data_IF_148586733315
#
_entry.id   IF_148586733315
#
_cell.length_a   1.000
_cell.length_b   1.000
_cell.length_c   1.000
_cell.angle_alpha   90.00
_cell.angle_beta   90.00
_cell.angle_gamma   90.00
#
_symmetry.space_group_name_H-M   'P 1'
#
loop_
_entity.id
_entity.type
_entity.pdbx_description
1 polymer ?
#
# COMPACT_ATOMS: atom_id res chain seq x y z
N UNK A 1 -14.45 1.19 -14.84
CA UNK A 1 -13.81 -0.10 -15.02
C UNK A 1 -13.43 -0.75 -13.71
N UNK A 2 -12.58 -0.81 -12.41
CA UNK A 2 -12.78 -1.29 -11.67
C UNK A 2 -13.92 -2.24 -10.94
N UNK A 3 -14.67 -2.00 -10.76
CA UNK A 3 -15.82 -2.83 -10.71
C UNK A 3 -16.52 -4.12 -11.62
N UNK A 4 -15.79 -4.07 -12.66
CA UNK A 4 -15.67 -5.19 -13.58
C UNK A 4 -14.49 -6.22 -14.04
N UNK A 5 -13.72 -5.53 -13.58
CA UNK A 5 -12.61 -5.78 -13.78
C UNK A 5 -11.68 -6.33 -12.89
N UNK A 6 -11.95 -5.84 -11.75
CA UNK A 6 -10.97 -5.75 -10.20
C UNK A 6 -11.46 -6.49 -9.39
N UNK A 7 -10.81 -7.45 -8.44
CA UNK A 7 -10.95 -7.83 -6.86
C UNK A 7 -9.77 -7.77 -6.04
N UNK A 8 -10.48 -7.15 -4.97
CA UNK A 8 -9.33 -6.97 -3.77
C UNK A 8 -10.12 -7.48 -2.63
N UNK A 9 -8.64 -8.25 -1.84
CA UNK A 9 -8.59 -8.67 -0.49
C UNK A 9 -8.10 -7.91 0.47
N UNK A 10 -8.17 -7.82 1.69
CA UNK A 10 -7.33 -7.19 2.96
C UNK A 10 -6.82 -8.52 3.20
N UNK A 11 -5.43 -8.32 4.31
CA UNK A 11 -5.41 -9.59 4.79
C UNK A 11 -6.03 -10.02 5.84
N UNK A 12 -7.09 -9.54 6.55
CA UNK A 12 -7.95 -9.92 7.48
C UNK A 12 -9.39 -10.34 6.65
N UNK A 13 -9.25 -10.59 5.57
CA UNK A 13 -10.49 -11.31 4.43
C UNK A 13 -11.63 -9.89 4.23
N UNK A 14 -11.25 -8.89 4.51
CA UNK A 14 -12.11 -7.84 3.68
C UNK A 14 -12.20 -7.99 2.24
N UNK A 15 -13.24 -7.47 1.83
CA UNK A 15 -13.28 -7.21 0.14
C UNK A 15 -14.70 -6.00 -0.11
N UNK A 16 -13.90 -5.48 -0.79
CA UNK A 16 -13.88 -3.84 -1.00
C UNK A 16 -14.14 -3.64 -3.09
N UNK A 17 -14.70 -2.86 -3.33
CA UNK A 17 -14.70 -2.45 -4.76
C UNK A 17 -13.09 -1.73 -5.25
N UNK A 18 -12.79 -1.67 -4.24
CA UNK A 18 -11.20 -1.77 -4.77
C UNK A 18 -10.43 -0.77 -3.57
N UNK A 19 -9.10 -1.08 -3.76
CA UNK A 19 -8.29 -0.95 -2.47
C UNK A 19 -8.46 0.88 -1.86
N UNK A 20 -8.90 1.59 -2.70
CA UNK A 20 -8.70 2.87 -1.84
C UNK A 20 -10.13 3.26 -2.10
N UNK A 21 -11.14 2.84 -2.38
CA UNK A 21 -12.76 2.88 -2.30
C UNK A 21 -12.99 3.62 -0.67
N UNK A 22 -13.94 4.57 -0.12
CA UNK A 22 -14.53 4.55 0.89
C UNK A 22 -15.84 4.02 1.04
N UNK A 23 -15.90 2.43 2.00
CA UNK A 23 -17.13 1.51 1.87
C UNK A 23 -16.45 1.86 3.74
N UNK A 24 -17.80 1.43 4.23
CA UNK A 24 -18.11 0.78 5.98
C UNK A 24 -17.35 -0.29 5.46
N UNK A 25 -16.81 -1.02 6.98
CA UNK A 25 -15.90 -1.81 7.03
C UNK A 25 -16.73 -2.90 7.69
N UNK A 26 -16.26 -4.10 6.92
CA UNK A 26 -17.14 -5.44 7.30
C UNK A 26 -17.28 -6.27 8.48
N UNK A 27 -16.29 -6.19 8.52
CA UNK A 27 -15.39 -7.37 9.81
C UNK A 27 -14.71 -6.30 11.04
N UNK A 28 -13.74 -5.96 10.26
CA UNK A 28 -12.64 -4.91 11.10
C UNK A 28 -12.27 -3.75 10.94
N UNK A 29 -12.25 -2.83 11.45
CA UNK A 29 -12.50 -1.40 10.84
C UNK A 29 -10.76 -1.23 10.49
N UNK A 30 -10.77 -0.18 9.16
CA UNK A 30 -9.34 -0.01 8.63
C UNK A 30 -9.41 1.67 8.40
N UNK A 31 -8.24 1.89 8.17
CA UNK A 31 -7.96 3.77 8.12
C UNK A 31 -8.75 4.14 7.02
N UNK A 32 -9.05 3.53 6.45
CA UNK A 32 -9.76 4.48 4.82
C UNK A 32 -11.57 4.24 5.18
N UNK A 33 -12.00 3.71 6.41
CA UNK A 33 -13.46 3.56 6.08
C UNK A 33 -14.18 4.09 6.42
N UNK A 34 -15.54 4.37 6.20
CA UNK A 34 -15.97 5.35 6.36
C UNK A 34 -17.08 5.26 7.73
N UNK A 35 -17.12 3.94 7.92
CA UNK A 35 -17.90 3.62 9.09
C UNK A 35 -17.03 2.21 10.01
N UNK A 36 -17.19 2.27 11.10
CA UNK A 36 -16.53 1.06 12.12
C UNK A 36 -17.27 0.36 11.32
N UNK A 37 -16.62 -1.63 11.59
CA UNK A 37 -17.26 -2.94 11.32
C UNK A 37 -18.15 -3.21 12.51
N UNK A 38 -18.22 -4.61 12.44
CA UNK A 38 -19.01 -5.11 13.34
C UNK A 38 -17.98 -5.22 14.66
N UNK A 39 -16.67 -5.73 14.25
CA UNK A 39 -15.67 -6.87 15.33
C UNK A 39 -15.86 -7.41 15.38
N UNK A 40 -17.05 -8.42 14.11
CA UNK A 40 -17.14 -9.85 13.93
C UNK A 40 -16.17 -10.31 12.99
N UNK A 41 -15.91 -11.73 12.93
CA UNK A 41 -15.18 -12.07 11.25
C UNK A 41 -16.33 -12.77 10.74
N UNK A 42 -17.04 -11.96 9.58
CA UNK A 42 -17.79 -12.79 8.64
C UNK A 42 -17.32 -12.51 6.92
N UNK A 43 -16.39 -13.22 6.95
CA UNK A 43 -15.87 -13.19 5.88
C UNK A 43 -16.85 -13.76 4.61
N UNK A 44 -16.62 -13.23 3.54
CA UNK A 44 -17.47 -13.67 1.94
C UNK A 44 -16.57 -13.88 0.85
N UNK A 45 -16.84 -14.83 -0.12
CA UNK A 45 -16.52 -15.43 -1.08
C UNK A 45 -16.36 -14.23 -1.76
N UNK A 46 -15.39 -14.42 -3.38
CA UNK A 46 -15.29 -13.76 -4.40
C UNK A 46 -17.06 -13.85 -5.53
N UNK A 47 -17.31 -14.75 -5.03
CA UNK A 47 -19.11 -14.94 -5.85
C UNK A 47 -19.78 -14.57 -5.33
N UNK A 48 -19.70 -14.17 -3.80
CA UNK A 48 -21.26 -14.15 -2.76
C UNK A 48 -20.82 -12.41 -3.33
N UNK A 49 -19.20 -11.48 -3.18
CA UNK A 49 -19.10 -10.28 -3.31
C UNK A 49 -19.24 -9.86 -4.58
N UNK A 50 -18.86 -10.51 -5.68
CA UNK A 50 -18.78 -9.68 -6.99
C UNK A 50 -20.17 -9.68 -7.44
N UNK A 51 -21.17 -9.99 -7.23
CA UNK A 51 -22.72 -9.49 -7.60
C UNK A 51 -23.76 -9.53 -6.58
N UNK A 52 -22.69 -9.05 -5.60
CA UNK A 52 -23.56 -8.65 -3.87
C UNK A 52 -24.61 -7.63 -4.75
N UNK A 53 -25.46 -6.92 -4.02
CA UNK A 53 -26.43 -5.89 -3.57
C UNK A 53 -25.47 -4.86 -3.72
N UNK A 54 -24.67 -5.13 -3.15
CA UNK A 54 -23.61 -3.30 -3.16
C UNK A 54 -22.80 -3.14 -4.73
N UNK A 55 -22.62 -4.38 -4.80
CA UNK A 55 -21.39 -3.89 -6.20
C UNK A 55 -22.35 -4.10 -7.63
N UNK A 56 -23.33 -4.24 -7.74
CA UNK A 56 -24.76 -4.41 -8.04
C UNK A 56 -25.54 -3.08 -8.18
N UNK A 57 -25.42 -2.33 -7.22
CA UNK A 57 -25.47 -0.87 -7.07
C UNK A 57 -24.50 -0.05 -7.27
N UNK A 58 -23.18 0.21 -7.35
CA UNK A 58 -21.92 0.54 -7.69
C UNK A 58 -22.15 0.85 -9.42
N UNK A 59 -22.16 -0.83 -10.04
CA UNK A 59 -22.22 -0.66 -11.81
C UNK A 59 -23.65 0.23 -11.80
N UNK A 60 -24.74 -0.54 -11.37
CA UNK A 60 -25.57 0.92 -11.86
C UNK A 60 -25.60 2.16 -11.83
N UNK A 61 -25.10 2.72 -10.60
CA UNK A 61 -24.92 4.09 -10.39
C UNK A 61 -24.05 4.49 -11.77
N UNK A 62 -22.71 3.27 -11.51
CA UNK A 62 -21.67 3.98 -12.60
C UNK A 62 -21.75 4.35 -13.73
N UNK A 63 -22.67 3.38 -13.97
CA UNK A 63 -23.66 3.52 -15.93
C UNK A 63 -24.49 4.09 -15.73
N UNK A 64 -25.36 5.12 -15.20
CA UNK A 64 -26.11 6.43 -15.20
C UNK A 64 -25.13 7.68 -15.45
N UNK A 65 -23.59 7.60 -15.15
CA UNK A 65 -23.01 8.50 -14.58
C UNK A 65 -22.77 8.96 -13.75
N UNK A 66 -23.31 8.59 -12.42
CA UNK A 66 -23.36 9.45 -11.00
C UNK A 66 -21.72 9.31 -10.34
N UNK A 67 -21.69 10.56 -9.92
CA UNK A 67 -20.64 10.46 -8.46
C UNK A 67 -20.91 9.75 -7.46
N UNK A 68 -19.62 8.97 -6.99
CA UNK A 68 -20.28 7.47 -5.57
C UNK A 68 -18.83 8.17 -4.71
N UNK A 69 -19.57 8.41 -3.59
CA UNK A 69 -18.88 8.94 -2.21
C UNK A 69 -17.53 7.60 -1.98
N UNK A 70 -18.11 6.32 -2.48
CA UNK A 70 -17.45 4.85 -2.63
C UNK A 70 -15.79 5.21 -3.57
N UNK A 71 -15.93 6.26 -4.27
CA UNK A 71 -14.57 6.91 -5.28
C UNK A 71 -14.14 8.11 -4.57
N UNK A 72 -14.55 8.64 -3.46
CA UNK A 72 -14.33 10.00 -2.74
C UNK A 72 -12.70 10.26 -3.14
N UNK A 73 -12.09 9.49 -2.97
CA UNK A 73 -10.24 8.87 -2.78
C UNK A 73 -10.06 9.49 -3.97
N UNK A 74 -10.22 9.24 -5.67
CA UNK A 74 -10.37 9.21 -6.65
C UNK A 74 -10.98 10.92 -7.35
N UNK A 75 -11.92 11.05 -6.98
CA UNK A 75 -12.64 12.33 -7.36
C UNK A 75 -11.76 13.62 -6.68
N UNK A 76 -11.56 13.42 -5.54
CA UNK A 76 -10.90 14.05 -4.76
C UNK A 76 -9.55 14.29 -4.85
N UNK A 77 -8.87 13.02 -5.32
CA UNK A 77 -7.02 13.20 -5.98
C UNK A 77 -6.65 13.23 -4.23
N UNK A 78 -6.88 12.29 -3.17
CA UNK A 78 -6.97 12.36 -1.90
C UNK A 78 -5.58 11.43 -1.77
N UNK A 79 -5.23 10.37 -2.32
CA UNK A 79 -4.15 9.60 -2.03
C UNK A 79 -3.19 10.21 -3.12
N UNK A 80 -3.25 10.25 -4.04
CA UNK A 80 -2.16 10.54 -5.32
C UNK A 80 -2.90 11.47 -6.70
N UNK A 81 -1.60 11.42 -7.50
CA UNK A 81 -2.17 13.00 -8.87
C UNK A 81 -2.38 11.76 -9.62
N UNK A 82 -2.05 10.65 -9.56
CA UNK A 82 -1.91 9.38 -10.94
C UNK A 82 -3.56 8.28 -9.88
N UNK A 83 -4.46 8.46 -10.54
CA UNK A 83 -5.90 8.41 -9.67
C UNK A 83 -6.25 6.80 -10.13
N UNK A 84 -6.55 5.84 -9.32
CA UNK A 84 -7.25 4.46 -9.62
C UNK A 84 -8.07 4.39 -10.63
N UNK A 85 -9.17 5.46 -10.76
CA UNK A 85 -9.70 5.42 -12.01
C UNK A 85 -9.28 5.26 -13.58
N UNK A 86 -8.53 6.47 -13.56
CA UNK A 86 -7.68 6.46 -14.67
C UNK A 86 -6.76 5.34 -14.84
N UNK A 87 -6.35 4.57 -14.49
CA UNK A 87 -5.92 3.28 -14.11
C UNK A 87 -6.09 2.41 -14.90
N UNK A 88 -7.72 2.10 -14.16
CA UNK A 88 -8.06 0.98 -14.31
C UNK A 88 -8.59 0.82 -15.80
N UNK A 89 -9.27 2.58 -16.52
CA UNK A 89 -9.72 2.99 -17.69
C UNK A 89 -8.36 2.76 -18.43
N UNK A 90 -7.61 3.19 -18.48
CA UNK A 90 -5.99 2.53 -19.49
C UNK A 90 -5.79 1.08 -19.98
N UNK A 91 -5.67 0.58 -18.55
CA UNK A 91 -5.50 -0.81 -18.35
C UNK A 91 -6.28 -1.80 -18.77
N UNK A 92 -7.20 -1.56 -19.14
CA UNK A 92 -8.56 -2.05 -19.69
C UNK A 92 -9.91 -1.36 -20.47
N UNK A 93 -9.17 -0.55 -21.28
CA UNK A 93 -9.53 0.53 -22.36
C UNK A 93 -10.49 -0.96 -23.40
N UNK A 94 -9.96 -1.81 -23.38
CA UNK A 94 -10.30 -2.72 -24.60
C UNK A 94 -11.70 -3.85 -24.44
N UNK A 95 -11.88 -3.50 -22.79
CA UNK A 95 -12.95 -4.36 -22.06
C UNK A 95 -14.42 -3.30 -22.26
N UNK A 96 -14.22 -2.11 -22.19
CA UNK A 96 -14.79 -1.09 -21.88
C UNK A 96 -16.67 -1.42 -22.52
N UNK A 97 -16.10 -1.69 -23.75
CA UNK A 97 -17.46 -1.97 -24.27
C UNK A 97 -18.06 -3.75 -24.11
N UNK A 98 -17.69 -4.66 -23.37
CA UNK A 98 -18.13 -5.46 -23.22
C UNK A 98 -19.04 -5.34 -21.77
N UNK A 99 -18.64 -4.14 -21.18
CA UNK A 99 -19.66 -3.79 -19.85
C UNK A 99 -20.87 -3.76 -20.27
N UNK A 100 -21.74 -3.23 -21.51
CA UNK A 100 -22.64 -2.50 -21.85
C UNK A 100 -23.46 -4.42 -22.43
N UNK A 101 -22.97 -4.97 -23.35
CA UNK A 101 -23.35 -6.13 -23.11
C UNK A 101 -23.82 -7.43 -22.36
N UNK A 102 -22.69 -7.35 -20.96
CA UNK A 102 -22.50 -8.34 -20.05
C UNK A 102 -23.03 -7.39 -18.71
N UNK A 103 -23.35 -6.63 -18.62
CA UNK A 103 -24.32 -5.44 -17.49
C UNK A 103 -25.69 -5.64 -17.48
N UNK A 104 -26.37 -5.93 -16.80
CA UNK A 104 -27.81 -5.63 -16.66
C UNK A 104 -28.50 -4.52 -16.26
N UNK A 105 -29.84 -4.08 -15.98
CA UNK A 105 -30.11 -3.07 -15.70
C UNK A 105 -30.27 -2.50 -14.00
N UNK A 106 -29.83 -3.84 -13.50
CA UNK A 106 -29.64 -4.23 -12.29
C UNK A 106 -28.11 -4.18 -11.86
N UNK A 107 -27.44 -3.92 -12.52
CA UNK A 107 -25.79 -4.10 -12.33
C UNK A 107 -25.15 -5.31 -12.23
N UNK A 108 -25.92 -6.48 -12.12
CA UNK A 108 -25.98 -7.73 -12.29
C UNK A 108 -24.71 -8.02 -13.56
N UNK A 109 -23.07 -8.46 -13.74
CA UNK A 109 -22.86 -8.96 -14.83
C UNK A 109 -21.91 -10.30 -14.52
N UNK A 110 -21.88 -10.78 -15.76
CA UNK A 110 -21.27 -11.85 -16.37
C UNK A 110 -19.67 -11.80 -16.26
N UNK A 111 -19.20 -10.67 -16.32
CA UNK A 111 -17.45 -10.33 -16.38
C UNK A 111 -17.26 -11.78 -15.17
N UNK A 112 -15.91 -11.77 -15.10
CA UNK A 112 -14.94 -12.54 -14.37
C UNK A 112 -14.29 -11.45 -14.23
N UNK A 113 -13.28 -10.99 -12.87
CA UNK A 113 -12.31 -10.15 -12.36
C UNK A 113 -10.97 -10.93 -13.64
N UNK A 114 -10.15 -10.11 -13.74
CA UNK A 114 -8.88 -10.78 -14.88
C UNK A 114 -7.88 -9.40 -14.05
N UNK A 115 -8.00 -9.06 -13.11
CA UNK A 115 -6.99 -8.02 -12.13
C UNK A 115 -7.28 -8.32 -10.52
N UNK A 116 -6.48 -8.30 -10.02
CA UNK A 116 -6.27 -9.01 -8.67
C UNK A 116 -5.37 -8.30 -7.71
N UNK A 117 -5.72 -7.54 -6.24
CA UNK A 117 -5.15 -7.17 -5.91
C UNK A 117 -5.32 -8.11 -4.57
N UNK A 118 -5.13 -9.44 -4.57
CA UNK A 118 -5.25 -10.10 -3.12
C UNK A 118 -4.35 -10.36 -2.21
N UNK A 119 -4.26 -9.86 -0.66
CA UNK A 119 -3.32 -9.79 -0.22
C UNK A 119 -3.76 -10.85 1.01
N UNK A 120 -2.90 -12.34 0.57
CA UNK A 120 -2.79 -13.29 1.38
C UNK A 120 -2.91 -13.56 2.80
N UNK A 121 -1.82 -12.57 3.18
CA UNK A 121 -1.54 -12.16 4.68
C UNK A 121 -1.07 -11.40 5.14
N UNK A 122 -1.27 -10.78 6.54
CA UNK A 122 -0.02 -10.14 6.76
C UNK A 122 1.52 -10.17 7.05
N UNK A 123 1.65 -10.83 6.57
CA UNK A 123 3.27 -11.52 6.67
C UNK A 123 4.03 -11.02 6.11
N UNK A 124 5.31 -9.97 6.90
CA UNK A 124 6.21 -9.46 6.65
C UNK A 124 7.61 -9.35 7.69
N UNK A 125 8.21 -9.30 7.17
CA UNK A 125 9.40 -8.78 7.83
C UNK A 125 9.80 -7.53 8.92
N UNK A 126 9.34 -6.30 8.19
CA UNK A 126 9.09 -5.24 8.42
C UNK A 126 8.14 -4.30 9.64
N UNK A 127 9.25 -4.02 10.38
CA UNK A 127 7.80 -2.99 11.41
C UNK A 127 7.83 -1.49 11.23
N UNK A 128 7.51 -1.00 10.04
CA UNK A 128 8.20 0.57 9.60
C UNK A 128 7.21 1.15 10.68
N UNK A 129 7.87 2.44 10.87
CA UNK A 129 7.03 3.21 11.45
C UNK A 129 5.28 3.99 11.37
N UNK A 130 5.41 4.30 10.48
CA UNK A 130 4.26 4.78 9.68
C UNK A 130 3.04 3.33 9.21
N UNK A 131 3.89 2.16 9.70
CA UNK A 131 2.21 0.79 9.16
C UNK A 131 2.21 0.24 10.94
N UNK A 132 1.09 -0.75 10.58
CA UNK A 132 0.37 -1.32 11.95
C UNK A 132 0.28 -2.68 11.62
N UNK A 133 0.03 -3.64 12.48
CA UNK A 133 -0.02 -4.67 12.69
C UNK A 133 -1.09 -5.95 11.73
N UNK A 134 -2.23 -4.70 11.35
CA UNK A 134 -3.10 -5.72 9.80
C UNK A 134 -1.92 -5.77 8.50
N UNK A 135 -1.25 -5.21 8.47
CA UNK A 135 0.02 -4.83 7.46
C UNK A 135 1.17 -5.53 7.57
N UNK A 136 1.34 -6.14 8.92
CA UNK A 136 2.84 -6.35 8.90
C UNK A 136 2.63 -7.60 10.41
N UNK A 137 2.81 -8.61 10.18
CA UNK A 137 2.86 -9.97 11.33
C UNK A 137 4.35 -9.82 12.50
N UNK A 138 5.22 -8.68 12.04
CA UNK A 138 6.28 -8.64 12.72
C UNK A 138 5.86 -7.16 13.61
N UNK A 139 5.16 -6.33 13.14
CA UNK A 139 4.04 -5.11 14.24
C UNK A 139 3.43 -6.12 14.66
N UNK A 140 2.66 -6.62 14.58
CA UNK A 140 1.64 -7.40 15.12
C UNK A 140 2.17 -8.38 16.52
N UNK A 141 3.17 -8.96 16.32
CA UNK A 141 3.84 -9.55 17.25
C UNK A 141 5.22 -9.03 17.96
N UNK A 142 5.20 -7.97 17.89
CA UNK A 142 5.82 -6.56 18.17
C UNK A 142 4.59 -6.24 19.41
N UNK A 143 3.53 -6.00 19.18
CA UNK A 143 2.44 -5.19 19.66
C UNK A 143 2.10 -6.61 20.65
N UNK A 144 2.44 -7.87 20.83
CA UNK A 144 1.70 -9.26 21.78
C UNK A 144 3.23 -8.95 22.32
N UNK A 145 4.10 -9.12 22.46
CA UNK A 145 5.38 -9.25 22.87
C UNK A 145 5.32 -8.11 24.21
N UNK A 146 5.23 -7.08 23.83
CA UNK A 146 5.11 -5.41 24.73
C UNK A 146 3.89 -5.21 25.24
N UNK A 147 2.35 -6.11 25.06
CA UNK A 147 1.10 -5.84 25.80
C UNK A 147 0.61 -4.72 25.32
N UNK A 148 0.82 -4.51 24.31
CA UNK A 148 0.76 -2.74 22.73
C UNK A 148 -1.10 -2.90 22.33
N UNK A 149 -1.72 -4.46 22.87
CA UNK A 149 -3.25 -4.45 21.93
C UNK A 149 -4.46 -4.04 23.20
N UNK A 150 -5.04 -3.19 22.36
CA UNK A 150 -6.23 -2.75 23.22
C UNK A 150 -7.16 -3.09 22.78
N UNK A 151 -7.44 -4.49 23.67
CA UNK A 151 -8.49 -5.45 23.94
C UNK A 151 -10.01 -4.86 23.31
N UNK A 152 -10.54 -3.35 24.07
CA UNK A 152 -11.42 -2.70 24.08
C UNK A 152 -11.66 -2.28 22.72
N UNK A 153 -11.01 -2.37 21.77
CA UNK A 153 -11.13 -1.90 20.24
C UNK A 153 -11.25 -2.78 19.46
N UNK A 154 -12.89 -3.08 19.09
CA UNK A 154 -13.16 -3.99 18.49
C UNK A 154 -12.23 -4.14 16.60
N UNK A 155 -11.78 -3.15 16.67
CA UNK A 155 -10.62 -3.41 15.24
C UNK A 155 -9.88 -4.57 15.44
N UNK A 156 -9.33 -4.55 16.76
CA UNK A 156 -8.22 -5.79 16.98
C UNK A 156 -8.77 -6.74 17.55
N UNK A 157 -9.76 -7.29 17.52
CA UNK A 157 -10.25 -8.19 17.42
C UNK A 157 -9.92 -9.60 16.20
N UNK A 158 -9.54 -9.12 15.13
CA UNK A 158 -8.70 -10.08 13.95
C UNK A 158 -7.52 -10.93 14.57
N UNK A 159 -6.73 -10.02 15.51
CA UNK A 159 -5.89 -10.50 16.65
C UNK A 159 -6.59 -11.52 17.79
N UNK A 160 -7.55 -11.97 17.83
CA UNK A 160 -7.65 -13.00 18.86
C UNK A 160 -7.55 -15.00 18.08
N UNK A 161 -6.81 -15.49 18.91
CA UNK A 161 -6.39 -16.78 18.22
C UNK A 161 -7.23 -17.44 17.83
N UNK A 162 -9.19 -17.36 17.92
CA UNK A 162 -9.81 -18.16 17.53
C UNK A 162 -10.06 -17.59 16.16
N UNK A 163 -10.13 -16.23 16.12
CA UNK A 163 -10.50 -15.29 15.14
C UNK A 163 -9.51 -15.40 13.61
N UNK A 164 -8.10 -15.19 14.51
CA UNK A 164 -6.98 -15.69 13.45
C UNK A 164 -6.43 -16.93 12.65
N UNK A 165 -7.19 -17.92 13.27
CA UNK A 165 -7.60 -19.38 12.65
C UNK A 165 -8.54 -19.61 11.95
N UNK A 166 -9.54 -18.92 12.11
CA UNK A 166 -10.57 -18.90 11.36
C UNK A 166 -10.33 -17.48 10.34
N UNK A 167 -9.57 -16.96 9.83
CA UNK A 167 -9.39 -15.85 8.64
C UNK A 167 -7.99 -17.04 8.06
N UNK A 168 -6.72 -17.53 8.78
CA UNK A 168 -5.97 -18.05 8.26
C UNK A 168 -6.85 -19.38 7.41
N UNK A 169 -7.46 -20.07 7.86
CA UNK A 169 -8.54 -21.34 7.31
C UNK A 169 -9.22 -20.36 6.12
N UNK A 170 -9.94 -19.25 6.14
CA UNK A 170 -10.83 -18.85 4.82
C UNK A 170 -9.49 -18.45 3.75
N UNK A 171 -8.21 -18.04 3.99
CA UNK A 171 -7.49 -17.63 3.00
C UNK A 171 -7.20 -18.61 2.44
N UNK A 172 -6.53 -19.89 3.24
CA UNK A 172 -6.29 -20.88 2.63
C UNK A 172 -6.95 -22.05 2.24
N UNK A 173 -8.10 -22.21 2.67
CA UNK A 173 -9.28 -23.06 1.70
C UNK A 173 -10.11 -22.44 0.91
N UNK A 174 -10.42 -20.84 1.08
CA UNK A 174 -11.14 -20.34 0.02
C UNK A 174 -10.28 -19.05 -1.29
N UNK A 175 -9.97 -18.32 -0.38
CA UNK A 175 -9.26 -16.76 -1.18
C UNK A 175 -8.00 -17.70 -1.91
N UNK A 176 -7.22 -18.64 -1.54
CA UNK A 176 -6.08 -19.35 -2.48
C UNK A 176 -6.91 -20.17 -3.70
N UNK A 177 -7.61 -20.67 -3.43
CA UNK A 177 -8.24 -21.81 -4.07
C UNK A 177 -9.19 -20.53 -5.33
N UNK A 178 -9.86 -19.54 -5.36
CA UNK A 178 -10.46 -18.67 -6.11
C UNK A 178 -9.24 -17.90 -6.82
N UNK A 179 -8.05 -17.72 -6.21
CA UNK A 179 -7.26 -17.17 -7.40
C UNK A 179 -6.52 -18.33 -8.01
N UNK A 180 -6.08 -19.38 -7.74
CA UNK A 180 -5.88 -20.57 -8.21
C UNK A 180 -6.41 -21.12 -9.43
N UNK A 181 -8.13 -21.05 -9.25
CA UNK A 181 -9.12 -21.35 -10.13
C UNK A 181 -8.49 -20.30 -11.21
N UNK A 182 -8.98 -19.23 -10.94
CA UNK A 182 -8.17 -17.63 -12.11
C UNK A 182 -7.11 -18.07 -12.88
N UNK A 183 -6.07 -18.09 -12.61
CA UNK A 183 -4.56 -19.31 -12.80
C UNK A 183 -5.00 -20.32 -13.92
N UNK A 184 -5.32 -21.47 -13.54
CA UNK A 184 -5.56 -22.27 -14.31
C UNK A 184 -7.21 -21.91 -15.39
N UNK A 185 -8.09 -21.15 -15.31
CA UNK A 185 -8.30 -20.45 -16.17
C UNK A 185 -8.19 -19.40 -17.28
N UNK A 186 -6.60 -19.70 -16.88
CA UNK A 186 -6.29 -18.37 -18.05
C UNK A 186 -7.07 -16.93 -17.66
N UNK A 187 -7.06 -16.74 -16.73
CA UNK A 187 -8.12 -15.30 -16.82
C UNK A 187 -7.45 -13.86 -16.68
N UNK A 188 -6.10 -14.22 -15.70
CA UNK A 188 -5.46 -13.54 -14.95
C UNK A 188 -4.29 -12.47 -16.20
N UNK A 189 -4.83 -11.35 -16.18
CA UNK A 189 -4.08 -10.09 -17.07
C UNK A 189 -3.47 -9.19 -16.13
N UNK A 190 -3.49 -8.98 -14.45
CA UNK A 190 -3.10 -7.98 -14.03
C UNK A 190 -2.83 -8.75 -12.63
N UNK A 191 -2.30 -8.32 -12.03
CA UNK A 191 -1.84 -8.95 -10.24
C UNK A 191 -0.99 -7.94 -9.98
N UNK A 192 -1.65 -7.28 -8.91
CA UNK A 192 -1.02 -6.01 -8.22
C UNK A 192 -0.82 -6.84 -6.80
N UNK A 193 0.64 -7.06 -6.42
CA UNK A 193 1.59 -7.77 -5.46
C UNK A 193 1.72 -6.73 -4.26
N UNK A 194 0.78 -6.58 -3.03
CA UNK A 194 0.99 -5.67 -1.95
C UNK A 194 0.56 -6.37 -1.16
N UNK A 195 0.71 -5.60 0.05
CA UNK A 195 0.23 -5.88 1.35
C UNK A 195 0.99 -6.20 2.61
N UNK A 196 1.59 -7.03 3.08
CA UNK A 196 2.59 -7.47 4.08
C UNK A 196 4.14 -7.56 2.98
N UNK A 197 4.86 -8.58 2.97
CA UNK A 197 5.54 -8.31 2.42
C UNK A 197 5.20 -9.65 1.00
N UNK A 198 5.06 -8.78 0.08
CA UNK A 198 4.57 -9.97 -1.13
C UNK A 198 5.19 -11.18 -1.57
N UNK A 199 6.66 -10.75 -1.68
CA UNK A 199 8.05 -11.71 -1.83
C UNK A 199 8.21 -12.84 -0.66
N UNK A 200 7.77 -12.40 0.56
CA UNK A 200 7.61 -13.45 1.35
C UNK A 200 6.29 -14.60 1.79
N UNK A 201 5.74 -14.09 0.66
CA UNK A 201 3.85 -15.23 0.22
C UNK A 201 4.72 -16.31 -0.86
N UNK A 202 4.36 -17.37 -0.16
CA UNK A 202 4.76 -18.84 -1.03
C UNK A 202 3.76 -18.80 -1.91
N UNK A 203 2.59 -18.08 -1.78
CA UNK A 203 1.51 -17.95 -2.96
C UNK A 203 1.44 -16.80 -4.52
N UNK A 204 3.22 -16.22 -4.03
CA UNK A 204 2.94 -15.55 -5.28
C UNK A 204 4.31 -16.06 -5.79
N UNK A 205 5.65 -16.85 -5.10
CA UNK A 205 6.03 -17.59 -6.02
C UNK A 205 5.61 -18.96 -6.94
N UNK A 206 4.46 -19.64 -5.96
CA UNK A 206 3.71 -20.25 -6.96
C UNK A 206 2.70 -20.00 -7.83
N UNK A 207 2.12 -19.09 -7.79
CA UNK A 207 1.09 -18.88 -8.99
C UNK A 207 1.73 -18.35 -10.49
N UNK A 208 3.03 -17.23 -9.43
CA UNK A 208 3.77 -16.32 -10.32
C UNK A 208 4.14 -17.13 -11.67
N UNK A 209 5.06 -18.53 -11.16
CA UNK A 209 5.70 -19.70 -11.79
C UNK A 209 4.39 -20.57 -12.85
N UNK A 210 3.51 -20.83 -12.05
CA UNK A 210 2.30 -21.56 -12.62
C UNK A 210 1.60 -20.61 -14.08
N UNK A 211 1.69 -19.48 -13.76
CA UNK A 211 1.30 -18.65 -14.96
C UNK A 211 2.27 -18.73 -16.26
N UNK A 212 3.22 -18.95 -15.80
CA UNK A 212 4.62 -19.37 -16.89
C UNK A 212 4.92 -20.53 -17.32
N UNK A 213 4.11 -21.58 -16.54
CA UNK A 213 3.99 -23.14 -17.07
C UNK A 213 2.92 -23.33 -18.26
N UNK A 214 1.80 -22.52 -17.69
CA UNK A 214 0.69 -22.08 -18.46
C UNK A 214 1.08 -21.66 -19.42
N UNK A 215 1.95 -20.87 -20.20
CA UNK A 215 2.14 -20.05 -21.09
C UNK A 215 1.05 -18.60 -21.12
N UNK A 216 0.78 -18.41 -20.16
CA UNK A 216 -0.10 -17.10 -20.16
C UNK A 216 0.87 -15.71 -19.52
N UNK A 217 2.41 -15.74 -18.74
CA UNK A 217 3.01 -14.79 -18.83
C UNK A 217 3.16 -13.61 -20.17
N UNK A 218 2.77 -13.71 -21.36
CA UNK A 218 2.77 -12.64 -22.48
C UNK A 218 1.36 -11.73 -21.99
N UNK A 219 0.34 -12.34 -21.41
CA UNK A 219 -1.12 -11.67 -21.40
C UNK A 219 -0.92 -11.40 -19.56
N UNK A 220 0.01 -11.27 -18.69
CA UNK A 220 -0.01 -10.81 -17.70
C UNK A 220 0.55 -9.31 -17.45
N UNK A 221 0.10 -8.80 -16.66
CA UNK A 221 1.41 -7.37 -16.37
C UNK A 221 0.90 -7.60 -14.53
N UNK A 222 2.63 -7.60 -13.41
CA UNK A 222 2.37 -7.67 -12.70
C UNK A 222 3.49 -6.49 -11.97
N UNK A 223 2.03 -5.70 -10.72
CA UNK A 223 2.82 -4.80 -10.19
C UNK A 223 3.07 -5.19 -8.81
N UNK A 224 4.52 -4.33 -8.03
CA UNK A 224 4.64 -5.01 -7.13
C UNK A 224 5.04 -3.44 -5.92
N UNK A 225 4.34 -3.66 -4.73
CA UNK A 225 4.37 -2.49 -3.69
C UNK A 225 5.27 -3.28 -2.85
N UNK A 226 6.72 -3.46 -2.92
CA UNK A 226 7.63 -4.27 -2.28
C UNK A 226 8.49 -3.70 -0.90
N UNK A 227 8.74 -3.88 0.12
CA UNK A 227 10.17 -3.63 0.45
C UNK A 227 11.37 -4.03 0.15
N UNK A 228 11.52 -5.08 -1.17
CA UNK A 228 12.57 -5.00 -1.66
C UNK A 228 13.80 -6.08 -0.63
N UNK A 229 13.57 -6.28 0.46
CA UNK A 229 14.65 -6.90 1.64
C UNK A 229 15.20 -8.29 0.69
N UNK A 230 14.24 -8.78 -0.17
CA UNK A 230 14.31 -10.53 -0.66
C UNK A 230 13.81 -10.31 -2.29
N UNK A 231 14.48 -11.14 -3.34
CA UNK A 231 14.36 -11.25 -4.58
C UNK A 231 14.47 -12.84 -4.69
N UNK A 232 15.12 -13.93 -3.81
CA UNK A 232 15.04 -14.84 -3.90
C UNK A 232 14.15 -15.76 -3.27
N UNK A 233 13.24 -16.73 -3.89
CA UNK A 233 12.72 -17.96 -3.02
C UNK A 233 13.00 -19.46 -3.34
N UNK A 234 13.39 -19.98 -2.63
CA UNK A 234 14.15 -21.77 -2.59
C UNK A 234 15.22 -21.38 -3.98
N UNK A 235 14.88 -22.07 -5.06
CA UNK A 235 15.45 -21.92 -6.16
C UNK A 235 15.47 -20.91 -7.27
N UNK A 236 14.04 -19.89 -6.73
CA UNK A 236 13.78 -18.95 -8.02
C UNK A 236 14.22 -17.68 -7.70
N UNK A 237 14.79 -17.28 -8.39
CA UNK A 237 14.80 -15.16 -8.73
C UNK A 237 13.85 -14.01 -8.82
N UNK A 238 13.28 -13.64 -8.81
CA UNK A 238 12.38 -12.47 -9.20
C UNK A 238 12.85 -12.13 -10.53
N UNK A 239 13.98 -11.72 -11.02
CA UNK A 239 14.05 -10.95 -11.89
C UNK A 239 14.34 -11.79 -12.94
N UNK A 240 15.13 -13.07 -12.94
CA UNK A 240 15.41 -14.10 -14.30
C UNK A 240 14.65 -15.27 -14.18
N UNK A 241 13.60 -15.59 -13.02
CA UNK A 241 12.74 -16.92 -13.46
C UNK A 241 11.01 -16.21 -13.43
N UNK A 242 10.94 -15.08 -13.05
CA UNK A 242 9.96 -14.72 -13.09
C UNK A 242 9.15 -13.58 -14.15
N UNK A 243 9.72 -12.11 -13.75
CA UNK A 243 9.85 -11.15 -14.20
C UNK A 243 9.81 -10.90 -15.95
N UNK A 244 10.66 -11.44 -16.29
CA UNK A 244 11.75 -11.68 -17.26
C UNK A 244 10.38 -12.39 -18.63
N UNK A 245 9.03 -13.39 -17.67
CA UNK A 245 8.25 -14.12 -18.88
C UNK A 245 7.27 -13.47 -18.69
N UNK A 246 7.06 -12.30 -18.04
CA UNK A 246 5.75 -11.30 -18.38
C UNK A 246 5.73 -10.67 -19.34
N UNK A 247 4.76 -10.30 -19.50
CA UNK A 247 4.34 -9.33 -21.13
C UNK A 247 4.41 -7.47 -20.04
N UNK A 248 4.76 -7.58 -18.96
CA UNK A 248 5.30 -6.08 -18.05
C UNK A 248 4.91 -6.51 -16.82
N UNK A 249 6.01 -5.61 -16.11
CA UNK A 249 6.05 -5.76 -14.59
C UNK A 249 6.32 -4.00 -14.17
N UNK A 250 6.07 -3.55 -12.98
CA UNK A 250 6.45 -2.83 -12.16
C UNK A 250 6.55 -3.34 -11.25
N UNK A 251 7.68 -2.71 -10.26
CA UNK A 251 8.01 -3.03 -8.95
C UNK A 251 8.02 -1.28 -8.43
N UNK A 252 7.71 -1.18 -7.42
CA UNK A 252 7.47 0.16 -6.89
C UNK A 252 8.55 -0.24 -4.76
N UNK A 253 9.28 0.31 -4.86
CA UNK A 253 10.57 -0.62 -3.88
C UNK A 253 10.65 0.61 -2.78
N UNK A 254 10.03 0.05 -1.64
CA UNK A 254 9.79 1.23 -0.82
C UNK A 254 11.22 1.43 -0.16
N UNK A 255 11.31 3.07 -0.08
CA UNK A 255 12.59 2.73 0.70
C UNK A 255 12.22 4.50 0.82
N UNK A 256 11.89 5.37 2.31
CA UNK A 256 11.92 6.37 2.99
C UNK A 256 12.33 6.86 3.83
N UNK A 257 14.08 6.81 3.37
CA UNK A 257 15.16 7.22 3.91
C UNK A 257 16.17 6.54 3.46
N UNK A 258 17.57 7.15 3.15
CA UNK A 258 18.55 6.25 2.96
C UNK A 258 19.57 5.94 4.03
N UNK A 259 20.31 4.80 4.35
CA UNK A 259 21.27 4.20 5.52
C UNK A 259 20.62 4.13 6.98
N UNK A 260 21.06 4.89 8.04
CA UNK A 260 20.67 5.19 9.08
C UNK A 260 19.08 5.77 9.58
N UNK A 261 18.39 6.89 8.96
CA UNK A 261 17.57 7.26 9.06
C UNK A 261 16.48 6.19 8.28
N UNK A 262 16.93 5.74 6.98
CA UNK A 262 16.11 4.59 6.42
C UNK A 262 15.30 3.66 7.34
N UNK A 263 16.79 3.13 7.48
CA UNK A 263 16.36 1.73 8.82
C UNK A 263 15.71 1.90 10.17
N UNK A 264 15.84 3.41 10.37
CA UNK A 264 15.37 4.17 11.76
C UNK A 264 13.22 4.40 11.78
N UNK A 265 13.36 4.95 9.89
CA UNK A 265 11.75 4.80 10.04
C UNK A 265 11.10 3.31 9.21
N UNK A 266 12.31 2.63 8.51
CA UNK A 266 11.76 0.63 8.42
C UNK A 266 12.64 0.18 9.18
N UNK A 267 12.49 -0.15 10.40
CA UNK A 267 12.86 -1.13 11.05
C UNK A 267 12.53 -2.66 10.33
N UNK A 268 14.08 -3.00 10.27
CA UNK A 268 13.99 -4.51 9.31
C UNK A 268 14.80 -4.32 7.97
N UNK A 269 14.48 -3.06 7.69
CA UNK A 269 15.63 -2.34 6.38
C UNK A 269 16.66 -2.87 6.55
N UNK A 270 17.68 -3.13 5.69
CA UNK A 270 19.23 -3.59 5.12
C UNK A 270 19.40 -2.37 4.10
N UNK A 271 20.10 -1.34 4.69
CA UNK A 271 19.87 -0.46 3.20
C UNK A 271 20.92 -0.78 2.09
N UNK A 272 21.81 -1.47 2.77
CA UNK A 272 23.27 -2.04 1.75
C UNK A 272 21.88 -3.34 0.73
N UNK A 273 21.85 -4.25 1.18
CA UNK A 273 21.44 -5.26 1.17
C UNK A 273 20.32 -4.72 -0.02
N UNK A 274 19.17 -3.36 0.77
CA UNK A 274 17.78 -2.95 -0.24
C UNK A 274 19.16 -2.60 -1.54
N UNK A 275 20.05 -1.94 -1.91
CA UNK A 275 20.37 -1.51 -2.91
C UNK A 275 20.85 -2.26 -3.69
N UNK A 276 21.72 -3.68 -3.21
CA UNK A 276 21.80 -4.26 -4.44
C UNK A 276 20.77 -5.18 -5.02
N UNK A 277 19.44 -5.40 -3.97
CA UNK A 277 18.07 -6.39 -4.61
C UNK A 277 18.30 -4.96 -5.70
N UNK A 278 17.75 -3.58 -5.21
CA UNK A 278 17.36 -2.93 -6.19
C UNK A 278 18.25 -2.76 -7.87
N UNK A 279 19.56 -2.98 -7.15
CA UNK A 279 20.68 -2.48 -8.55
C UNK A 279 20.62 -4.00 -9.50
N UNK A 280 20.59 -5.08 -8.90
CA UNK A 280 19.81 -6.48 -9.94
C UNK A 280 18.77 -6.07 -11.12
N UNK A 281 17.62 -5.28 -10.27
CA UNK A 281 16.22 -5.26 -10.73
C UNK A 281 16.81 -3.94 -11.91
N UNK A 282 17.46 -3.58 -11.83
CA UNK A 282 17.95 -2.32 -12.98
C UNK A 282 18.37 -2.61 -13.93
N UNK A 283 19.33 -3.87 -13.90
CA UNK A 283 19.87 -4.59 -14.70
C UNK A 283 19.06 -5.24 -15.75
N UNK A 284 18.30 -5.86 -15.71
CA UNK A 284 17.09 -6.73 -15.95
C UNK A 284 15.38 -5.63 -16.65
N UNK A 285 15.87 -4.36 -16.24
CA UNK A 285 14.86 -3.54 -16.44
C UNK A 285 14.75 -2.81 -17.94
N UNK A 286 13.57 -3.00 -18.84
CA UNK A 286 14.03 -2.70 -19.82
C UNK A 286 13.20 -1.08 -20.70
N UNK A 287 12.99 -0.48 -19.26
CA UNK A 287 12.27 0.59 -19.21
C UNK A 287 12.57 1.11 -17.71
N UNK A 288 11.95 2.53 -17.90
CA UNK A 288 12.46 3.53 -16.27
C UNK A 288 10.79 3.46 -15.97
N UNK A 289 10.26 2.94 -16.15
CA UNK A 289 8.55 2.28 -15.59
C UNK A 289 8.59 1.44 -14.47
N UNK A 290 9.80 0.37 -14.80
CA UNK A 290 9.69 -1.13 -14.14
C UNK A 290 10.15 -1.13 -13.24
N UNK A 291 11.07 0.10 -12.91
CA UNK A 291 12.02 -0.24 -11.78
C UNK A 291 11.60 0.95 -10.70
N UNK A 292 10.86 1.65 -9.83
CA UNK A 292 11.18 2.81 -9.02
C UNK A 292 11.38 3.14 -7.98
N UNK A 293 12.00 3.98 -7.29
CA UNK A 293 11.96 4.06 -5.79
C UNK A 293 10.49 4.25 -5.41
N UNK A 294 9.88 4.17 -4.52
CA UNK A 294 8.53 4.66 -3.80
C UNK A 294 8.98 5.31 -2.36
N UNK A 295 9.18 6.88 -2.62
CA UNK A 295 8.86 7.62 -1.95
C UNK A 295 7.65 7.91 -0.42
N UNK A 296 7.76 7.42 0.69
CA UNK A 296 6.94 7.86 1.28
C UNK A 296 7.38 9.43 2.60
N UNK A 297 7.31 10.26 1.86
CA UNK A 297 7.49 11.37 2.99
C UNK A 297 6.94 11.81 3.99
N UNK A 298 7.93 11.09 5.29
CA UNK A 298 7.60 11.19 7.10
C UNK A 298 8.33 12.06 6.93
N UNK A 299 7.62 12.73 8.78
CA UNK A 299 8.64 13.86 9.63
C UNK A 299 9.76 13.49 9.37
N UNK A 300 10.37 12.47 9.66
CA UNK A 300 11.72 12.09 9.60
C UNK A 300 12.73 12.29 8.05
N UNK A 301 11.48 11.76 7.30
CA UNK A 301 11.57 11.73 5.36
C UNK A 301 12.23 13.12 5.07
N UNK A 302 11.54 13.90 5.79
CA UNK A 302 12.20 15.10 5.28
C UNK A 302 13.66 15.58 5.00
N UNK A 303 14.70 15.12 6.20
CA UNK A 303 15.81 15.41 6.08
C UNK A 303 16.60 14.58 5.01
N UNK A 304 15.49 13.65 4.21
CA UNK A 304 15.87 12.70 3.61
C UNK A 304 15.75 12.62 1.87
N UNK A 305 15.06 14.18 1.80
CA UNK A 305 14.26 14.68 0.59
C UNK A 305 15.54 14.81 -0.84
N UNK A 306 16.53 15.19 -0.24
CA UNK A 306 17.53 15.84 -1.03
C UNK A 306 18.54 14.46 -1.54
N UNK A 307 18.38 13.37 -0.77
CA UNK A 307 19.39 12.03 -0.80
C UNK A 307 18.71 10.94 -1.48
N UNK A 308 17.55 11.26 -1.34
CA UNK A 308 16.48 9.70 -1.90
C UNK A 308 16.35 10.73 -3.35
N UNK A 309 16.32 12.02 -3.70
CA UNK A 309 16.42 12.23 -5.50
C UNK A 309 17.68 12.51 -5.71
N UNK A 310 18.57 12.46 -5.12
CA UNK A 310 20.27 12.13 -5.77
C UNK A 310 20.17 10.58 -5.64
N UNK A 311 19.66 9.91 -5.11
CA UNK A 311 19.62 8.70 -5.11
C UNK A 311 19.10 8.37 -6.52
N UNK A 312 18.03 8.31 -6.73
CA UNK A 312 16.96 8.04 -8.23
C UNK A 312 17.75 8.45 -9.52
N UNK A 313 18.76 10.16 -9.44
CA UNK A 313 19.69 10.12 -10.58
C UNK A 313 20.04 9.32 -10.63
N UNK A 314 20.90 9.25 -9.49
CA UNK A 314 22.51 8.38 -9.85
C UNK A 314 22.33 7.12 -10.34
N UNK A 315 20.83 6.11 -10.16
CA UNK A 315 20.60 5.04 -10.65
C UNK A 315 19.69 5.18 -11.71
N UNK A 316 19.20 6.44 -12.49
CA UNK A 316 18.70 6.27 -13.28
C UNK A 316 17.01 5.63 -13.38
N UNK A 317 16.83 6.02 -11.95
CA UNK A 317 15.51 5.22 -11.74
C UNK A 317 14.48 6.57 -11.93
N UNK A 318 12.91 6.18 -11.62
CA UNK A 318 11.82 7.08 -11.46
C UNK A 318 11.73 7.10 -9.95
N UNK A 319 11.36 8.16 -9.42
CA UNK A 319 10.81 8.43 -7.78
C UNK A 319 9.46 8.38 -7.45
N UNK A 320 8.76 7.52 -7.13
CA UNK A 320 6.64 8.21 -6.55
C UNK A 320 7.32 8.68 -5.85
N UNK A 321 6.70 9.87 -5.20
CA UNK A 321 6.58 10.56 -3.89
C UNK A 321 5.22 10.22 -3.65
N UNK A 322 5.06 10.25 -2.51
CA UNK A 322 3.96 10.52 -1.54
C UNK A 322 4.15 11.02 -0.09
N UNK A 323 3.06 11.67 0.32
CA UNK A 323 3.05 12.07 1.99
C UNK A 323 2.51 11.19 2.71
N UNK A 324 2.97 10.62 3.92
CA UNK A 324 2.62 9.77 5.13
C UNK A 324 1.21 10.47 5.42
N UNK A 325 0.45 9.62 5.37
CA UNK A 325 -1.28 10.07 5.46
C UNK A 325 -1.68 9.47 6.82
N UNK A 326 -2.28 11.05 7.78
CA UNK A 326 -2.85 10.71 8.86
C UNK A 326 -4.55 11.40 8.54
N UNK A 327 -5.25 10.36 9.38
CA UNK A 327 -6.42 10.64 9.86
C UNK A 327 -6.85 11.15 10.90
N UNK A 328 -5.85 10.88 12.07
CA UNK A 328 -5.72 11.37 13.51
C UNK A 328 -4.47 12.00 13.35
N UNK A 329 -4.40 13.44 14.42
CA UNK A 329 -3.52 13.89 14.83
C UNK A 329 -1.93 13.57 15.73
N UNK A 330 -2.67 12.04 16.19
CA UNK A 330 -1.39 11.59 16.96
C UNK A 330 -0.88 10.53 15.56
N UNK A 331 -0.81 10.56 14.59
CA UNK A 331 0.19 10.06 13.57
C UNK A 331 1.37 11.08 13.24
N UNK A 332 2.13 11.26 14.25
CA UNK A 332 3.52 12.19 14.25
C UNK A 332 4.35 11.63 13.55
N UNK A 333 4.39 10.72 12.24
CA UNK A 333 5.39 10.29 11.37
C UNK A 333 4.90 10.84 9.92
N UNK A 334 3.91 11.72 10.10
CA UNK A 334 3.23 12.71 8.98
C UNK A 334 4.17 13.96 9.25
N UNK A 335 4.40 14.35 8.24
CA UNK A 335 5.38 16.13 8.62
C UNK A 335 4.42 16.85 8.34
N UNK A 336 2.96 16.67 8.49
CA UNK A 336 2.00 17.48 8.50
C UNK A 336 1.51 17.96 10.19
N UNK A 337 2.19 17.43 10.47
CA UNK A 337 1.90 17.89 12.48
C UNK A 337 3.15 18.90 12.89
N UNK A 338 4.12 19.11 11.99
CA UNK A 338 4.63 20.55 11.95
C UNK A 338 3.44 21.71 11.88
N UNK A 339 3.50 22.59 12.83
CA UNK A 339 2.92 23.60 12.67
C UNK A 339 3.00 24.89 11.57
N UNK A 340 2.10 25.41 10.55
CA UNK A 340 2.07 26.29 9.56
C UNK A 340 3.57 26.60 9.76
N UNK A 341 3.82 27.88 10.22
CA UNK A 341 5.38 28.45 9.90
C UNK A 341 6.64 27.72 9.92
N UNK A 342 7.01 26.60 10.89
CA UNK A 342 7.88 25.58 10.74
C UNK A 342 7.71 24.90 9.67
N UNK A 343 6.64 24.40 8.85
CA UNK A 343 6.91 23.46 7.90
C UNK A 343 7.14 24.46 6.71
N UNK A 344 6.52 25.73 6.67
CA UNK A 344 6.57 26.45 5.40
C UNK A 344 8.11 27.12 5.18
N UNK A 345 8.44 27.66 6.09
CA UNK A 345 9.85 27.81 6.30
C UNK A 345 11.14 26.55 6.01
N UNK A 346 10.67 25.13 6.57
CA UNK A 346 11.51 24.26 6.04
C UNK A 346 11.08 24.17 4.27
N UNK A 347 9.92 24.12 3.75
CA UNK A 347 10.08 23.97 3.10
C UNK A 347 10.35 25.35 1.35
N UNK A 348 10.53 26.28 1.86
CA UNK A 348 10.94 27.14 1.69
C UNK A 348 12.59 27.56 1.55
N UNK A 349 13.22 26.62 2.29
CA UNK A 349 14.66 26.63 2.33
C UNK A 349 14.91 25.08 1.43
N UNK A 350 14.03 24.35 1.53
CA UNK A 350 14.60 23.31 1.03
C UNK A 350 14.49 23.15 -0.22
N UNK A 351 13.39 23.63 -1.27
CA UNK A 351 12.60 23.43 -2.27
C UNK A 351 13.80 23.60 -3.08
N UNK A 352 14.10 25.34 -3.23
CA UNK A 352 15.45 26.15 -4.11
C UNK A 352 16.48 25.26 -3.96
N UNK A 353 16.54 23.89 -3.35
CA UNK A 353 18.08 23.13 -3.24
C UNK A 353 17.91 21.76 -3.96
N UNK A 354 16.65 21.46 -3.93
CA UNK A 354 16.45 20.19 -5.44
C UNK A 354 16.28 20.52 -6.96
N UNK A 355 17.55 20.84 -7.06
CA UNK A 355 18.23 21.91 -8.51
C UNK A 355 17.56 19.76 -9.68
N UNK A 356 16.83 20.37 -10.21
CA UNK A 356 16.99 18.78 -11.20
C UNK A 356 15.95 17.54 -10.24
N UNK A 357 15.22 17.82 -9.16
CA UNK A 357 14.63 17.03 -8.71
C UNK A 357 13.12 16.52 -9.49
N UNK A 358 13.00 15.11 -9.42
CA UNK A 358 11.81 14.65 -9.86
C UNK A 358 10.42 15.56 -10.16
N UNK A 359 9.86 15.83 -10.49
CA UNK A 359 8.36 16.41 -10.52
C UNK A 359 7.58 15.83 -9.66
N UNK A 360 7.87 14.60 -9.48
CA UNK A 360 6.55 13.85 -8.51
C UNK A 360 6.98 14.05 -6.91
N UNK A 361 8.41 14.63 -6.71
CA UNK A 361 9.21 14.74 -5.21
C UNK A 361 8.43 16.76 -5.40
N UNK A 362 8.82 17.47 -6.34
CA UNK A 362 8.58 18.90 -6.24
C UNK A 362 7.15 18.97 -6.02
N UNK A 363 5.99 18.21 -6.72
CA UNK A 363 4.28 18.21 -6.82
C UNK A 363 4.16 17.82 -5.30
N UNK A 364 4.81 17.19 -4.70
CA UNK A 364 4.08 16.70 -3.35
C UNK A 364 4.21 17.66 -2.40
N UNK A 365 5.82 18.41 -2.57
CA UNK A 365 6.65 19.21 -1.64
C UNK A 365 5.49 20.56 -1.61
N UNK A 366 5.50 21.07 -2.77
CA UNK A 366 4.33 22.19 -3.09
C UNK A 366 2.80 21.72 -3.02
N UNK A 367 2.44 20.79 -2.87
CA UNK A 367 0.90 20.78 -2.34
C UNK A 367 1.39 20.67 -0.86
N UNK A 368 2.19 20.51 -0.14
CA UNK A 368 1.98 20.40 1.38
C UNK A 368 1.98 21.87 2.05
N UNK A 369 1.83 23.05 0.84
CA UNK A 369 1.62 24.21 1.42
C UNK A 369 -0.29 24.90 1.18
N UNK A 370 -0.50 23.86 0.74
CA UNK A 370 -1.79 23.83 0.30
C UNK A 370 -2.79 22.81 1.38
N UNK A 371 -2.24 22.10 1.91
CA UNK A 371 -2.57 20.99 2.96
C UNK A 371 -3.03 20.77 4.45
N UNK A 372 -3.82 21.07 5.25
CA UNK A 372 -3.80 21.19 6.44
C UNK A 372 -3.02 20.74 7.35
N UNK A 373 -1.87 21.50 8.16
CA UNK A 373 -1.11 21.20 9.43
C UNK A 373 -2.58 20.30 10.32
N UNK A 374 -1.69 19.58 11.41
CA UNK A 374 -2.72 18.82 12.43
C UNK A 374 -3.23 20.15 12.90
N UNK A 375 -2.73 21.26 13.47
CA UNK A 375 -2.81 22.53 14.22
C UNK A 375 -4.57 22.98 13.29
N UNK A 376 -4.20 23.04 12.08
CA UNK A 376 -5.45 23.15 10.72
C UNK A 376 -6.63 22.72 10.71
N UNK A 377 -6.34 21.69 10.61
CA UNK A 377 -7.07 20.08 10.72
C UNK A 377 -7.82 20.12 11.72
N UNK A 378 -7.04 19.99 13.04
CA UNK A 378 -7.78 19.32 14.14
C UNK A 378 -7.46 20.67 15.36
N UNK A 379 -8.10 21.83 15.63
CA UNK A 379 -7.38 22.65 16.07
C UNK A 379 -7.60 22.36 18.24
N UNK A 380 -8.39 21.55 18.42
CA UNK A 380 -9.22 21.43 19.54
C UNK A 380 -8.33 20.08 19.99
N UNK A 381 -7.80 19.45 19.31
CA UNK A 381 -7.51 17.86 19.67
C UNK A 381 -5.72 18.03 19.05
N UNK A 382 -4.83 18.76 18.72
CA UNK A 382 -3.79 18.26 18.01
C UNK A 382 -2.69 18.24 18.57
N UNK A 383 -2.44 19.16 20.09
CA UNK A 383 -1.95 19.31 21.12
C UNK A 383 -1.96 17.88 21.77
N UNK A 384 -3.52 17.27 22.06
CA UNK A 384 -2.90 15.94 23.04
C UNK A 384 -2.86 14.79 21.78
N UNK A 385 -3.05 15.13 20.60
CA UNK A 385 -2.80 14.21 19.50
C UNK A 385 -0.91 13.89 19.48
N UNK A 386 -0.25 14.81 18.96
CA UNK A 386 0.81 15.65 19.20
C UNK A 386 1.48 14.58 20.54
N UNK A 387 1.52 14.70 21.79
CA UNK A 387 1.66 14.21 22.88
C UNK A 387 2.14 12.77 22.58
N UNK A 388 0.84 12.79 21.94
CA UNK A 388 0.16 10.76 22.30
C UNK A 388 1.34 10.44 21.09
N UNK A 389 1.57 10.81 20.21
CA UNK A 389 1.94 10.02 19.29
C UNK A 389 3.24 10.68 19.12
N UNK A 390 3.85 11.46 19.67
CA UNK A 390 5.53 10.96 20.27
C UNK A 390 5.83 10.40 21.50
N UNK A 391 5.09 10.33 22.12
CA UNK A 391 4.89 9.05 23.33
C UNK A 391 5.35 8.23 22.81
N UNK A 392 4.09 7.54 21.90
CA UNK A 392 4.12 6.12 21.10
C UNK A 392 5.34 5.98 20.36
N UNK A 393 5.84 7.22 19.63
CA UNK A 393 7.57 6.68 18.88
C UNK A 393 8.72 6.63 20.36
N UNK A 394 8.69 7.66 21.14
CA UNK A 394 9.69 7.00 22.33
C UNK A 394 9.48 5.55 22.81
N UNK A 395 8.09 5.34 22.62
CA UNK A 395 8.10 4.24 23.36
C UNK A 395 8.58 3.11 22.30
N UNK A 396 8.35 3.01 21.40
CA UNK A 396 8.83 2.14 20.55
C UNK A 396 10.59 2.53 19.79
N UNK A 397 10.78 3.29 20.19
CA UNK A 397 12.41 3.56 20.47
C UNK A 397 12.75 2.77 21.26
N UNK A 398 12.37 3.14 22.24
CA UNK A 398 12.90 2.12 24.21
C UNK A 398 12.91 0.62 23.86
N UNK A 399 11.60 0.07 22.84
CA UNK A 399 11.26 -1.30 22.79
C UNK A 399 12.30 -1.75 21.82
N UNK A 400 13.25 -1.06 20.72
CA UNK A 400 13.57 -1.17 19.63
C UNK A 400 15.28 -1.53 19.77
N UNK A 401 15.57 -0.59 21.27
CA UNK A 401 16.77 -0.25 21.39
C UNK A 401 17.76 1.14 20.59
N UNK A 402 16.40 1.76 20.14
CA UNK A 402 17.11 2.91 19.53
C UNK A 402 17.88 4.03 20.01
N UNK A 403 19.26 4.09 20.21
CA UNK A 403 20.39 4.46 20.92
C UNK A 403 21.13 5.25 20.13
N UNK A 404 21.07 5.65 19.06
CA UNK A 404 22.10 6.30 18.17
C UNK A 404 21.30 7.23 17.37
N UNK A 405 20.39 6.88 16.71
CA UNK A 405 19.35 6.91 15.96
C UNK A 405 17.99 7.07 16.05
N UNK A 406 17.61 8.25 16.60
CA UNK A 406 16.04 8.45 16.97
C UNK A 406 15.48 9.66 16.60
N UNK A 407 14.15 10.01 16.53
CA UNK A 407 13.31 10.93 16.51
C UNK A 407 14.08 12.17 16.65
N UNK A 408 14.55 12.29 17.91
CA UNK A 408 15.19 13.60 18.55
C UNK A 408 16.81 13.50 17.90
N UNK A 409 17.46 12.84 17.59
CA UNK A 409 18.76 13.47 17.14
C UNK A 409 18.31 13.68 15.51
N UNK A 410 17.81 13.04 14.69
CA UNK A 410 16.96 13.15 13.45
C UNK A 410 16.71 14.64 13.73
N UNK A 411 15.94 15.41 14.20
CA UNK A 411 14.99 16.27 14.40
C UNK A 411 16.62 17.53 14.81
N UNK A 412 17.47 17.59 15.59
CA UNK A 412 18.39 17.96 16.41
C UNK A 412 19.67 18.40 15.12
N UNK A 413 19.94 17.29 14.23
CA UNK A 413 21.02 17.57 13.96
C UNK A 413 20.68 18.41 12.64
N UNK A 414 19.70 19.01 12.00
CA UNK A 414 19.10 19.44 10.92
C UNK A 414 18.19 20.58 11.50
N UNK A 415 18.05 21.42 12.66
CA UNK A 415 17.52 22.61 13.12
C UNK A 415 19.37 23.63 13.30
#
# INVERSE_FOLDING_TARGET
MAPWVHTYLSPQSERRMCCASKEPAQCFEQYIDSKPGTGKYIPITLDEHWNSDHMCSVRKRMMNGETLPECEVCDNKLLNTDVYRSYFQNLFENKYNSIWETTNDQGYTTLKPVSWDYRFSNLCNFKCRMCGDMLSSAWETEERQHNMIDWSNPKNTWMRPDIRKQIKNFQQDQVEQEFAQAVEEHRVEEIYWVGGEPLMYEQHWQYMRRIIELNDGHKVYARYNTNLSTIEYRDLNLYHDILCYLRDWQICASLDGTEEIGEYIRTGLDYSRWLENFTQGIETANNSRQLRIDFTLTLPGLFEVKKISDLSRKLGVGLLSKVCFAFTPDIVMSPMCLPRPILDNWLDKTIPTLNNAPNSLLDVLNFMYKRPTFQEQWPDQYEEGLIKGKKRLLQLEKIRGDNKTTIDTILEENT
#
